data_IF_821029167106
#
_entry.id   IF_821029167106
#
_cell.length_a   1.000
_cell.length_b   1.000
_cell.length_c   1.000
_cell.angle_alpha   90.00
_cell.angle_beta   90.00
_cell.angle_gamma   90.00
#
_symmetry.space_group_name_H-M   'P 1'
#
loop_
_entity.id
_entity.type
_entity.pdbx_description
1 polymer ?
#
# COMPACT_ATOMS: atom_id res chain seq x y z
N UNK A 1 3.79 23.44 9.99
CA UNK A 1 3.22 22.06 9.80
C UNK A 1 2.81 21.60 8.37
N UNK A 2 3.94 21.21 7.49
CA UNK A 2 3.15 20.69 6.02
C UNK A 2 2.78 19.09 6.00
N UNK A 3 1.66 19.19 6.61
CA UNK A 3 0.64 18.25 6.14
C UNK A 3 0.87 18.22 4.61
N UNK A 4 1.61 17.39 3.57
CA UNK A 4 1.29 17.59 2.54
C UNK A 4 1.05 15.81 2.51
N UNK A 5 -0.33 15.99 1.75
CA UNK A 5 -1.45 14.74 1.37
C UNK A 5 -0.60 13.77 0.17
N UNK A 6 0.60 13.44 0.42
CA UNK A 6 1.46 12.42 -0.05
C UNK A 6 0.43 11.48 -0.92
N UNK A 7 0.30 11.39 -2.11
CA UNK A 7 0.54 10.26 -2.74
C UNK A 7 1.12 8.75 -2.66
N UNK A 8 0.71 7.95 -2.74
CA UNK A 8 1.13 6.50 -2.40
C UNK A 8 2.21 6.55 -3.78
N UNK A 9 2.36 6.99 -4.75
CA UNK A 9 3.45 6.92 -5.67
C UNK A 9 4.85 7.89 -4.80
N UNK A 10 3.96 9.47 -4.51
CA UNK A 10 4.95 10.29 -4.15
C UNK A 10 5.85 9.42 -2.72
N UNK A 11 4.93 8.77 -1.64
CA UNK A 11 5.85 8.10 -0.79
C UNK A 11 6.75 7.20 -1.17
N UNK A 12 6.61 6.44 -2.27
CA UNK A 12 7.33 4.96 -2.42
C UNK A 12 8.67 5.75 -3.51
N UNK A 13 8.22 6.77 -3.96
CA UNK A 13 9.33 7.71 -4.74
C UNK A 13 10.20 8.46 -3.82
N UNK A 14 10.07 9.04 -2.49
CA UNK A 14 10.52 9.49 -1.33
C UNK A 14 11.43 8.04 -0.65
N UNK A 15 11.06 7.07 -0.72
CA UNK A 15 11.81 6.09 -0.01
C UNK A 15 12.51 5.07 -0.97
N UNK A 16 12.65 5.48 -2.15
CA UNK A 16 13.95 5.43 -2.58
C UNK A 16 13.58 4.45 -3.98
N UNK A 17 12.31 4.00 -4.25
CA UNK A 17 11.95 2.94 -5.55
C UNK A 17 11.49 4.18 -7.01
N UNK A 18 12.26 4.02 -7.92
CA UNK A 18 12.04 3.92 -9.18
C UNK A 18 10.63 4.54 -9.74
N UNK A 19 11.03 5.66 -10.56
CA UNK A 19 9.56 6.27 -10.93
C UNK A 19 8.39 5.25 -11.52
N UNK A 20 9.34 4.33 -12.44
CA UNK A 20 8.23 2.90 -12.95
C UNK A 20 7.61 2.16 -12.14
N UNK A 21 7.96 1.98 -11.39
CA UNK A 21 7.84 1.15 -10.04
C UNK A 21 6.64 1.96 -9.33
N UNK A 22 7.00 3.07 -8.58
CA UNK A 22 6.09 3.82 -8.05
C UNK A 22 4.96 4.68 -8.77
N UNK A 23 4.93 4.72 -10.37
CA UNK A 23 4.13 4.78 -10.85
C UNK A 23 2.98 3.61 -11.41
N UNK A 24 3.61 2.68 -11.18
CA UNK A 24 2.89 1.29 -11.50
C UNK A 24 1.81 1.52 -10.20
N UNK A 25 2.13 2.02 -9.33
CA UNK A 25 1.11 1.19 -8.19
C UNK A 25 -0.15 1.95 -7.97
N UNK A 26 -1.20 1.39 -7.88
CA UNK A 26 -2.77 1.80 -7.98
C UNK A 26 -2.62 2.10 -6.74
N UNK A 27 -3.26 0.82 -5.58
CA UNK A 27 -3.33 1.06 -4.46
C UNK A 27 -3.38 -0.56 -3.47
N UNK A 28 -4.14 -0.39 -2.43
CA UNK A 28 -3.58 -2.21 -1.60
C UNK A 28 -4.96 -2.18 -0.88
N UNK A 29 -5.09 -2.86 -0.23
CA UNK A 29 -6.24 -3.61 0.94
C UNK A 29 -5.09 -3.93 1.88
N UNK A 30 -5.02 -3.40 2.95
CA UNK A 30 -4.06 -4.11 4.19
C UNK A 30 -5.59 -4.31 5.44
N UNK A 31 -4.82 -5.67 6.11
CA UNK A 31 -5.55 -5.71 7.48
C UNK A 31 -4.63 -7.11 8.38
N UNK A 32 -5.16 -7.01 9.81
CA UNK A 32 -4.48 -7.35 10.51
C UNK A 32 -4.97 -9.26 10.29
N UNK A 33 -4.01 -10.04 10.65
CA UNK A 33 -3.65 -11.53 10.22
C UNK A 33 -5.00 -12.22 10.60
N UNK A 34 -5.95 -11.81 11.73
CA UNK A 34 -6.98 -12.32 11.90
C UNK A 34 -7.90 -11.92 11.68
N UNK A 35 -8.45 -10.51 11.03
CA UNK A 35 -9.23 -9.89 10.77
C UNK A 35 -9.40 -9.80 9.11
N UNK A 36 -9.91 -10.48 8.68
CA UNK A 36 -10.64 -10.53 7.50
C UNK A 36 -11.50 -9.61 6.89
N UNK A 37 -11.75 -8.45 5.49
CA UNK A 37 -12.76 -7.88 5.48
C UNK A 37 -13.85 -9.52 4.88
N UNK A 38 -15.35 -8.71 5.30
CA UNK A 38 -16.21 -9.59 5.28
C UNK A 38 -16.78 -9.13 3.97
N UNK A 39 -16.53 -8.20 3.03
CA UNK A 39 -16.75 -7.71 1.69
C UNK A 39 -15.49 -7.20 0.74
N UNK A 40 -14.53 -8.66 1.21
CA UNK A 40 -13.31 -7.98 0.13
C UNK A 40 -13.19 -7.53 -1.36
N UNK A 41 -14.67 -8.06 -2.08
CA UNK A 41 -14.78 -7.57 -3.40
C UNK A 41 -15.51 -6.04 -3.27
N UNK A 42 -15.94 -5.47 -2.38
CA UNK A 42 -16.77 -4.14 -2.56
C UNK A 42 -15.17 -3.34 -2.18
N UNK A 43 -14.11 -3.31 -1.69
CA UNK A 43 -12.99 -3.09 -1.10
C UNK A 43 -12.00 -2.71 -2.29
N UNK A 44 -12.00 -4.07 -3.02
CA UNK A 44 -11.39 -4.18 -4.67
C UNK A 44 -11.89 -3.29 -5.39
N UNK A 45 -13.33 -3.48 -5.33
CA UNK A 45 -14.22 -2.43 -6.63
C UNK A 45 -13.80 -1.18 -5.98
N UNK A 46 -13.63 -0.37 -4.96
CA UNK A 46 -13.33 1.12 -4.24
C UNK A 46 -11.59 1.19 -4.43
N UNK A 47 -10.58 0.32 -3.84
CA UNK A 47 -9.13 0.87 -4.94
C UNK A 47 -9.14 1.13 -6.10
N UNK A 48 -9.84 0.07 -7.19
CA UNK A 48 -9.79 -0.18 -8.35
C UNK A 48 -10.98 0.97 -9.35
N UNK A 49 -11.43 1.63 -8.54
CA UNK A 49 -12.55 2.60 -9.05
C UNK A 49 -11.67 3.35 -9.87
N UNK A 50 -12.17 3.81 -10.93
CA UNK A 50 -11.65 4.44 -11.84
C UNK A 50 -9.69 4.36 -12.91
N UNK A 51 -9.61 2.89 -12.28
CA UNK A 51 -8.80 2.69 -13.17
C UNK A 51 -9.40 1.66 -14.29
N UNK A 52 -8.15 2.16 -15.64
CA UNK A 52 -8.60 1.16 -16.80
C UNK A 52 -7.36 0.33 -16.97
N UNK A 53 -7.76 -0.76 -17.60
CA UNK A 53 -6.75 -1.41 -18.35
C UNK A 53 -5.90 -2.67 -17.85
N UNK A 54 -4.81 -3.59 -17.09
CA UNK A 54 -4.43 -4.47 -16.99
C UNK A 54 -4.33 -4.04 -15.00
N UNK A 55 -4.75 -5.14 -14.39
CA UNK A 55 -4.43 -5.13 -13.29
C UNK A 55 -3.35 -6.23 -12.17
N UNK A 56 -2.63 -6.16 -12.15
CA UNK A 56 -1.87 -7.24 -11.48
C UNK A 56 -2.27 -7.21 -9.96
N UNK A 57 -3.07 -7.98 -9.18
CA UNK A 57 -2.27 -8.36 -7.82
C UNK A 57 -2.38 -9.21 -7.11
N UNK A 58 -1.45 -8.64 -6.41
CA UNK A 58 -0.16 -10.09 -5.64
C UNK A 58 -0.85 -9.75 -4.00
N UNK A 59 -0.38 -10.67 -3.27
CA UNK A 59 -0.67 -10.89 -1.84
C UNK A 59 0.52 -11.03 -1.16
N UNK A 60 0.51 -10.29 -0.09
CA UNK A 60 1.53 -9.69 0.60
C UNK A 60 1.10 -10.14 2.35
N UNK A 61 2.41 -10.31 2.95
CA UNK A 61 2.37 -10.74 4.43
C UNK A 61 3.36 -9.67 5.00
N UNK A 62 3.22 -9.06 6.18
CA UNK A 62 4.49 -7.96 7.19
C UNK A 62 4.16 -8.97 8.24
N UNK A 63 5.28 -9.26 8.41
CA UNK A 63 5.47 -10.04 9.96
C UNK A 63 5.71 -8.96 11.05
N UNK A 64 6.45 -7.84 10.54
CA UNK A 64 6.48 -6.74 11.79
C UNK A 64 5.24 -6.34 12.01
N UNK A 65 4.33 -5.96 11.33
CA UNK A 65 2.81 -5.23 12.07
C UNK A 65 1.67 -6.27 12.35
N UNK A 66 1.82 -7.24 11.30
CA UNK A 66 1.01 -8.72 11.43
C UNK A 66 0.30 -8.36 10.21
N UNK A 67 0.28 -8.07 9.27
CA UNK A 67 -1.08 -7.68 8.51
C UNK A 67 -0.29 -8.43 6.94
N UNK A 68 -2.11 -8.69 6.70
CA UNK A 68 -2.21 -9.19 5.22
C UNK A 68 -2.56 -8.21 4.32
N UNK A 69 -1.74 -8.18 3.23
CA UNK A 69 -2.63 -7.42 2.44
C UNK A 69 -2.73 -7.71 0.65
N UNK A 70 -3.59 -7.51 -0.32
CA UNK A 70 -3.36 -6.92 -1.65
C UNK A 70 -3.20 -6.01 -2.27
N UNK A 71 -1.84 -6.03 -2.81
CA UNK A 71 -1.34 -4.78 -3.99
C UNK A 71 -1.76 -5.06 -5.04
N UNK A 72 -2.32 -3.89 -5.47
CA UNK A 72 -3.01 -3.52 -6.90
C UNK A 72 -1.72 -3.11 -7.72
N UNK A 73 -1.32 -3.49 -8.78
CA UNK A 73 0.11 -2.86 -10.08
C UNK A 73 -0.63 -2.56 -11.20
N UNK A 74 -0.39 -1.69 -12.09
CA UNK A 74 -0.69 -2.29 -13.60
C UNK A 74 0.37 -2.62 -14.47
N UNK A 75 1.62 -3.35 -14.09
CA UNK A 75 2.31 -4.32 -14.70
C UNK A 75 2.74 -5.10 -13.28
N UNK A 76 3.33 -6.27 -13.84
CA UNK A 76 3.72 -7.24 -12.99
C UNK A 76 5.35 -6.87 -12.10
N UNK A 77 5.43 -7.18 -10.97
CA UNK A 77 6.15 -6.52 -10.29
C UNK A 77 7.02 -7.89 -9.65
N UNK A 78 8.25 -8.38 -9.48
CA UNK A 78 8.98 -9.76 -8.56
C UNK A 78 8.41 -9.46 -7.21
N UNK A 79 8.28 -10.15 -6.81
CA UNK A 79 7.80 -10.18 -5.18
C UNK A 79 8.46 -9.68 -4.33
N UNK A 80 9.66 -9.76 -4.23
CA UNK A 80 10.25 -9.23 -3.19
C UNK A 80 10.15 -7.95 -3.10
N UNK A 81 10.08 -7.36 -4.82
CA UNK A 81 9.84 -5.81 -4.45
C UNK A 81 8.26 -5.56 -4.62
N UNK A 82 7.38 -6.51 -4.32
CA UNK A 82 6.10 -6.21 -4.01
C UNK A 82 6.05 -6.36 -2.77
N UNK A 83 6.71 -6.99 -1.91
CA UNK A 83 6.92 -7.17 -0.33
C UNK A 83 7.64 -6.15 0.74
N UNK A 84 8.69 -5.41 -0.09
CA UNK A 84 9.25 -4.23 0.22
C UNK A 84 8.33 -3.16 -0.29
N UNK A 85 7.34 -3.18 -0.58
CA UNK A 85 7.12 -1.53 -1.19
C UNK A 85 5.35 -2.00 0.31
N UNK A 86 5.20 -3.11 0.71
CA UNK A 86 4.26 -3.31 1.65
C UNK A 86 4.89 -3.04 2.64
N UNK A 87 5.76 -3.28 2.73
CA UNK A 87 6.22 -3.12 4.51
C UNK A 87 6.94 -1.27 4.36
N UNK A 88 7.15 -0.78 3.53
CA UNK A 88 7.31 0.45 3.02
C UNK A 88 5.80 1.58 3.95
N UNK A 89 4.87 1.05 2.76
CA UNK A 89 2.95 1.58 3.18
C UNK A 89 2.97 1.33 4.49
N UNK A 90 3.36 0.34 4.92
CA UNK A 90 2.78 0.20 6.89
C UNK A 90 3.85 0.92 7.46
N UNK A 91 5.36 0.49 7.40
CA UNK A 91 5.49 1.57 8.41
C UNK A 91 5.67 3.07 7.81
N UNK A 92 5.11 3.75 6.28
CA UNK A 92 4.76 4.76 6.64
C UNK A 92 3.39 5.12 7.40
N UNK A 93 2.22 4.54 7.08
CA UNK A 93 1.34 4.48 8.19
C UNK A 93 1.95 4.76 9.71
N UNK A 94 2.31 3.44 10.06
CA UNK A 94 2.69 3.26 11.67
C UNK A 94 3.38 4.09 12.02
N UNK A 95 4.38 4.88 11.75
CA UNK A 95 5.70 5.64 11.83
C UNK A 95 5.98 7.03 11.37
N UNK A 96 5.46 7.31 9.87
CA UNK A 96 5.43 8.46 9.68
C UNK A 96 4.00 9.22 10.12
N UNK A 97 2.75 8.50 10.05
CA UNK A 97 1.46 9.58 9.79
C UNK A 97 1.11 9.02 11.46
N UNK A 98 1.12 7.78 12.22
CA UNK A 98 0.30 7.77 13.68
C UNK A 98 1.56 8.38 14.50
N UNK A 99 2.84 8.88 14.06
CA UNK A 99 3.81 9.28 15.55
C UNK A 99 3.69 10.90 15.55
N UNK A 100 2.26 11.16 15.13
CA UNK A 100 2.33 12.60 15.12
C UNK A 100 0.65 12.87 16.78
N UNK A 101 1.35 11.35 17.77
CA UNK A 101 0.22 11.57 18.69
C UNK A 101 1.00 10.61 20.11
N UNK A 102 1.83 11.57 20.21
CA UNK A 102 0.91 11.54 22.02
C UNK A 102 1.15 12.95 22.28
N UNK A 103 0.27 13.91 22.32
CA UNK A 103 0.10 15.42 23.35
C UNK A 103 -0.71 16.47 23.03
N UNK A 104 -2.11 15.96 23.25
CA UNK A 104 -2.94 17.34 23.58
C UNK A 104 -4.32 16.21 24.39
#
# INVERSE_FOLDING_TARGET
MRNLDLTWQEVLAQKGFNEQISKSFIGFIAWEENNMFSRLGEEITEVLAGHEGEVFAKDVINQKYKNTGLLFFNRNLPEKTVDQIFDTILTYEHEDVYDIGPNL
#
